data_IF_353132623612
#
_entry.id   IF_353132623612
#
_cell.length_a   1.000
_cell.length_b   1.000
_cell.length_c   1.000
_cell.angle_alpha   90.00
_cell.angle_beta   90.00
_cell.angle_gamma   90.00
#
_symmetry.space_group_name_H-M   'P 1'
#
loop_
_entity.id
_entity.type
_entity.pdbx_description
1 polymer ?
#
# COMPACT_ATOMS: atom_id res chain seq x y z
N UNK A 1 17.76 -25.46 14.90
CA UNK A 1 15.81 -25.25 15.09
C UNK A 1 15.68 -24.41 13.79
N UNK A 2 15.07 -25.36 12.50
CA UNK A 2 15.06 -24.21 11.66
C UNK A 2 13.78 -23.83 11.97
N UNK A 3 13.56 -22.48 11.86
CA UNK A 3 12.05 -21.40 11.83
C UNK A 3 11.39 -21.96 10.38
N UNK A 4 10.31 -23.03 10.69
CA UNK A 4 9.46 -22.94 9.66
C UNK A 4 8.87 -21.19 9.31
N UNK A 5 9.37 -21.07 7.87
CA UNK A 5 9.42 -19.97 7.38
C UNK A 5 7.81 -19.81 6.93
N UNK A 6 7.00 -19.13 7.82
CA UNK A 6 5.62 -18.87 7.73
C UNK A 6 5.07 -18.41 6.09
N UNK A 7 5.85 -18.15 5.54
CA UNK A 7 5.22 -17.93 4.19
C UNK A 7 6.60 -18.22 3.22
N UNK A 8 6.35 -19.59 2.72
CA UNK A 8 6.70 -20.52 2.10
C UNK A 8 7.41 -19.79 0.50
N UNK A 9 6.55 -19.74 0.06
CA UNK A 9 5.97 -18.68 -1.24
C UNK A 9 6.45 -17.61 -1.40
N UNK A 10 7.06 -16.51 -0.27
CA UNK A 10 7.62 -15.43 -0.92
C UNK A 10 8.63 -15.45 -0.43
N UNK A 11 9.56 -14.72 -1.38
CA UNK A 11 11.46 -14.23 -1.01
C UNK A 11 11.87 -14.33 0.43
N UNK A 12 12.44 -15.30 0.59
CA UNK A 12 13.09 -15.69 2.37
C UNK A 12 14.35 -13.98 2.38
N UNK A 13 13.86 -12.98 3.38
CA UNK A 13 14.84 -11.97 3.23
C UNK A 13 16.18 -12.23 3.69
N UNK A 14 16.30 -14.16 3.54
CA UNK A 14 18.03 -13.93 4.50
C UNK A 14 18.60 -14.21 3.56
N UNK A 15 18.19 -15.00 2.04
CA UNK A 15 18.38 -15.79 0.83
C UNK A 15 18.14 -14.91 -0.22
N UNK A 16 17.80 -13.82 -0.47
CA UNK A 16 17.03 -13.12 -1.18
C UNK A 16 16.64 -11.35 -0.73
N UNK A 17 17.48 -11.03 -0.12
CA UNK A 17 17.40 -9.46 0.31
C UNK A 17 16.85 -8.26 -0.60
N UNK A 18 17.51 -8.41 -1.51
CA UNK A 18 17.42 -7.40 -2.42
C UNK A 18 15.68 -7.16 -2.96
N UNK A 19 14.94 -8.79 -2.52
CA UNK A 19 13.51 -8.12 -3.01
C UNK A 19 13.12 -7.32 -2.08
N UNK A 20 13.73 -6.90 -0.66
CA UNK A 20 13.09 -5.95 0.28
C UNK A 20 14.33 -5.18 0.80
N UNK A 21 14.87 -5.07 0.09
CA UNK A 21 15.91 -3.57 -0.05
C UNK A 21 15.13 -2.71 -0.42
N UNK A 22 15.34 -1.64 0.30
CA UNK A 22 14.51 -0.12 0.46
C UNK A 22 13.36 -0.02 0.59
N UNK A 23 12.34 -1.05 0.48
CA UNK A 23 10.92 -1.08 0.03
C UNK A 23 10.46 -0.58 0.63
N UNK A 24 10.55 -0.08 1.88
CA UNK A 24 9.83 1.09 3.08
C UNK A 24 9.88 2.39 3.05
N UNK A 25 11.40 2.45 2.73
CA UNK A 25 11.45 4.19 1.64
C UNK A 25 10.66 4.31 0.46
N UNK A 26 10.63 3.41 -0.68
CA UNK A 26 9.63 3.04 -1.46
C UNK A 26 8.40 2.82 -1.38
N UNK A 27 7.83 2.64 -0.48
CA UNK A 27 6.41 2.69 -0.29
C UNK A 27 6.10 3.76 0.38
N UNK A 28 6.99 4.74 1.14
CA UNK A 28 6.70 6.26 1.15
C UNK A 28 6.74 6.84 0.36
N UNK A 29 7.68 7.01 -0.68
CA UNK A 29 7.92 8.06 -1.65
C UNK A 29 6.45 7.39 -3.05
N UNK A 30 6.16 6.19 -2.86
CA UNK A 30 4.77 5.96 -3.92
C UNK A 30 3.72 6.29 -3.61
N UNK A 31 3.29 6.32 -1.82
CA UNK A 31 2.36 7.18 -1.08
C UNK A 31 2.27 8.59 -1.51
N UNK A 32 3.88 9.39 -1.60
CA UNK A 32 3.85 10.71 -1.81
C UNK A 32 3.14 10.96 -2.97
N UNK A 33 3.31 10.01 -4.13
CA UNK A 33 3.45 10.55 -5.63
C UNK A 33 1.98 9.44 -5.73
N UNK A 34 1.34 9.00 -5.20
CA UNK A 34 -0.07 8.50 -4.87
C UNK A 34 -1.11 9.77 -4.33
N UNK A 35 -0.56 10.42 -3.19
CA UNK A 35 -1.56 11.65 -2.80
C UNK A 35 -1.17 12.87 -3.50
N UNK A 36 -0.62 13.14 -4.30
CA UNK A 36 -0.50 14.35 -5.53
C UNK A 36 -1.25 13.93 -6.63
N UNK A 37 -1.10 12.88 -7.45
CA UNK A 37 -1.88 11.98 -8.29
C UNK A 37 -3.73 11.95 -7.76
N UNK A 38 -3.92 11.73 -6.09
CA UNK A 38 -5.58 11.28 -6.31
C UNK A 38 -6.04 13.14 -5.48
N UNK A 39 -5.08 13.88 -4.60
CA UNK A 39 -5.49 16.07 -5.02
C UNK A 39 -5.60 16.25 -6.14
N UNK A 40 -4.74 16.03 -7.33
CA UNK A 40 -4.84 16.42 -9.09
C UNK A 40 -6.66 15.73 -9.31
N UNK A 41 -6.98 14.63 -8.81
CA UNK A 41 -8.33 13.79 -9.40
C UNK A 41 -9.76 14.57 -8.71
N UNK A 42 -9.38 15.47 -7.45
CA UNK A 42 -10.04 16.26 -6.89
C UNK A 42 -10.29 17.33 -7.26
N UNK A 43 -9.30 18.00 -7.90
CA UNK A 43 -9.47 19.53 -8.77
C UNK A 43 -10.42 19.26 -9.52
N UNK A 44 -11.14 18.63 -10.59
CA UNK A 44 -11.93 18.88 -11.28
C UNK A 44 -13.34 18.70 -10.47
N UNK A 45 -13.82 17.70 -9.26
CA UNK A 45 -14.64 17.80 -8.28
C UNK A 45 -14.80 18.91 -7.72
N UNK A 46 -13.98 19.63 -7.52
CA UNK A 46 -14.36 20.60 -6.42
C UNK A 46 -14.66 22.05 -7.01
N UNK A 47 -13.84 22.10 -8.88
CA UNK A 47 -14.65 23.04 -9.44
C UNK A 47 -15.99 22.81 -9.93
N UNK A 48 -16.18 21.21 -10.05
CA UNK A 48 -17.88 20.91 -10.35
C UNK A 48 -19.23 21.34 -9.50
N UNK A 49 -18.38 21.29 -8.05
CA UNK A 49 -19.35 21.44 -7.48
C UNK A 49 -19.37 22.87 -6.94
N UNK A 50 -19.13 24.03 -7.22
CA UNK A 50 -18.61 25.31 -7.60
C UNK A 50 -18.25 25.95 -6.21
N UNK A 51 -16.92 24.97 -5.88
CA UNK A 51 -16.00 24.87 -4.26
C UNK A 51 -16.91 24.58 -3.34
N UNK A 52 -17.71 23.82 -3.13
CA UNK A 52 -18.38 23.36 -1.97
C UNK A 52 -17.50 22.21 -1.60
N UNK A 53 -17.03 21.42 -2.38
CA UNK A 53 -16.62 19.84 -1.97
C UNK A 53 -15.43 20.19 -1.35
N UNK A 54 -14.59 21.81 -0.87
CA UNK A 54 -13.48 22.10 -0.65
C UNK A 54 -13.64 22.20 0.74
N UNK A 55 -15.32 21.94 1.74
CA UNK A 55 -15.52 21.75 3.01
C UNK A 55 -15.84 20.30 2.95
N UNK A 56 -15.81 19.04 1.89
CA UNK A 56 -15.64 18.11 2.41
C UNK A 56 -14.24 17.45 2.09
N UNK A 57 -13.24 17.70 1.55
CA UNK A 57 -12.12 17.63 1.43
C UNK A 57 -11.17 16.24 2.10
N UNK A 58 -11.37 16.23 3.47
CA UNK A 58 -10.76 14.92 3.84
C UNK A 58 -11.39 13.90 3.61
N UNK A 59 -13.42 13.78 3.58
CA UNK A 59 -14.20 13.03 3.28
C UNK A 59 -13.80 12.59 1.67
N UNK A 60 -13.99 13.54 0.91
CA UNK A 60 -13.73 13.43 -0.65
C UNK A 60 -11.97 12.57 -0.98
N UNK A 61 -10.98 13.09 -0.45
CA UNK A 61 -9.71 12.64 -0.16
C UNK A 61 -9.78 10.92 -0.08
N UNK A 62 -10.23 10.46 1.21
CA UNK A 62 -10.70 8.84 1.43
C UNK A 62 -11.14 8.10 0.37
N UNK A 63 -12.58 8.80 0.23
CA UNK A 63 -13.27 7.96 -0.59
C UNK A 63 -12.60 7.77 -2.11
N UNK A 64 -11.97 9.30 -2.24
CA UNK A 64 -11.44 8.68 -4.25
C UNK A 64 -10.38 8.10 -4.09
N UNK A 65 -9.41 8.18 -2.59
CA UNK A 65 -8.45 7.47 -2.43
C UNK A 65 -8.43 5.75 -2.35
N UNK A 66 -9.68 5.62 -1.43
CA UNK A 66 -9.96 3.68 -1.36
C UNK A 66 -10.46 3.30 -2.86
N UNK A 67 -11.37 4.45 -3.69
CA UNK A 67 -11.39 3.80 -5.25
C UNK A 67 -10.14 3.75 -6.11
N UNK A 68 -9.26 4.73 -5.57
CA UNK A 68 -8.01 4.72 -6.30
C UNK A 68 -7.55 3.88 -6.33
N UNK A 69 -6.89 3.47 -4.83
CA UNK A 69 -6.30 2.08 -4.46
C UNK A 69 -6.84 0.47 -4.70
N UNK A 70 -7.70 0.33 -5.03
CA UNK A 70 -8.78 -0.72 -5.20
C UNK A 70 -8.81 -0.86 -6.37
N UNK A 71 -8.95 0.16 -7.36
CA UNK A 71 -8.95 0.41 -9.00
C UNK A 71 -7.66 -0.24 -9.46
N UNK A 72 -6.44 0.73 -8.87
CA UNK A 72 -5.15 0.26 -9.06
C UNK A 72 -4.48 -0.52 -8.91
N UNK A 73 -4.97 -1.64 -7.62
CA UNK A 73 -3.84 -2.27 -6.95
C UNK A 73 -4.71 -3.84 -7.47
N UNK A 74 -6.00 -3.84 -8.17
CA UNK A 74 -6.51 -5.13 -8.19
C UNK A 74 -6.02 -5.73 -9.65
N UNK A 75 -5.46 -6.92 -9.45
CA UNK A 75 -4.85 -8.32 -10.62
C UNK A 75 -3.46 -7.54 -11.37
N UNK A 76 -2.81 -6.09 -10.54
CA UNK A 76 -1.55 -5.31 -11.24
C UNK A 76 -0.61 -5.30 -10.05
N UNK A 77 -1.26 -5.34 -8.91
CA UNK A 77 -0.40 -5.36 -7.15
C UNK A 77 -0.04 -4.50 -6.97
N UNK A 78 -0.29 -3.39 -7.27
CA UNK A 78 0.75 -2.00 -7.51
C UNK A 78 -0.09 -0.53 -7.70
N UNK A 79 -0.31 0.35 -6.84
CA UNK A 79 -0.46 1.83 -7.33
C UNK A 79 0.23 2.78 -8.74
N UNK A 80 -0.23 3.07 -9.01
CA UNK A 80 0.83 4.03 -10.00
C UNK A 80 1.99 4.59 -9.15
N UNK A 81 1.91 5.10 -8.21
CA UNK A 81 3.46 5.18 -6.98
C UNK A 81 4.06 4.66 -7.03
N UNK A 82 3.73 3.05 -7.00
CA UNK A 82 4.03 2.04 -6.77
C UNK A 82 4.92 1.71 -7.76
N UNK A 83 4.19 1.50 -9.00
CA UNK A 83 5.07 1.77 -10.06
C UNK A 83 6.27 2.21 -10.90
N UNK A 84 6.05 3.18 -10.51
CA UNK A 84 7.19 4.39 -10.43
C UNK A 84 8.20 3.89 -9.60
N UNK A 85 7.87 3.67 -8.46
CA UNK A 85 9.41 2.93 -7.50
C UNK A 85 9.49 1.50 -7.80
N UNK A 86 9.02 1.29 -8.36
CA UNK A 86 9.07 -0.58 -9.21
C UNK A 86 9.42 -1.90 -7.60
N UNK A 87 8.09 -1.33 -7.28
CA UNK A 87 7.21 -2.15 -6.07
C UNK A 87 6.40 -2.84 -6.37
N UNK A 88 5.92 -3.85 -6.04
CA UNK A 88 4.62 -4.32 -5.78
C UNK A 88 4.33 -5.01 -4.74
N UNK A 89 2.82 -5.33 -4.28
CA UNK A 89 2.02 -6.37 -3.40
C UNK A 89 2.29 -7.87 -4.03
N UNK A 90 2.91 -8.59 -3.05
CA UNK A 90 2.35 -10.45 -3.00
C UNK A 90 1.58 -10.52 -1.63
N UNK A 91 0.82 -11.78 -1.85
CA UNK A 91 -0.37 -11.99 -0.99
C UNK A 91 1.16 -13.74 -0.45
N UNK A 92 0.32 -14.05 0.36
CA UNK A 92 0.88 -14.82 1.25
C UNK A 92 1.10 -16.01 0.66
N UNK A 93 1.04 -16.54 -0.65
CA UNK A 93 1.02 -17.67 -2.04
C UNK A 93 1.96 -17.08 -2.61
N UNK A 94 2.67 -15.43 -2.72
CA UNK A 94 3.67 -15.55 -3.48
C UNK A 94 3.00 -14.66 -5.20
N UNK A 95 1.25 -14.79 -4.92
CA UNK A 95 0.67 -14.09 -5.68
C UNK A 95 0.48 -12.83 -6.03
N UNK A 96 -0.11 -11.92 -7.68
CA UNK A 96 -0.43 -11.00 -7.41
C UNK A 96 -1.75 -10.80 -6.70
N UNK A 97 -2.24 -9.62 -6.66
CA UNK A 97 -3.31 -9.52 -5.56
C UNK A 97 -4.74 -9.36 -6.68
N UNK A 98 -5.80 -10.15 -5.83
CA UNK A 98 -7.26 -10.31 -6.82
C UNK A 98 -7.69 -9.02 -6.07
N UNK A 99 -9.00 -8.92 -6.76
CA UNK A 99 -9.59 -7.66 -6.13
C UNK A 99 -10.25 -7.92 -4.37
N UNK A 100 -10.27 -9.12 -3.93
CA UNK A 100 -10.47 -9.26 -2.43
C UNK A 100 -9.32 -8.86 -2.15
N UNK A 101 -8.52 -8.93 -2.23
CA UNK A 101 -6.90 -8.63 -1.34
C UNK A 101 -6.93 -7.37 -1.25
N UNK A 102 -7.01 -6.89 -2.51
CA UNK A 102 -6.99 -5.25 -2.77
C UNK A 102 -8.02 -4.60 -1.92
N UNK A 103 -9.07 -5.12 -1.76
CA UNK A 103 -10.22 -4.46 -1.09
C UNK A 103 -9.73 -4.60 0.08
N UNK A 104 -9.47 -5.27 0.69
CA UNK A 104 -8.95 -6.04 2.10
C UNK A 104 -8.02 -4.81 2.76
N UNK A 105 -6.80 -4.91 1.69
CA UNK A 105 -5.65 -4.41 1.93
C UNK A 105 -5.79 -2.72 2.24
N UNK A 106 -6.48 -2.21 1.21
CA UNK A 106 -7.51 -0.67 1.12
C UNK A 106 -7.71 -0.79 2.26
N UNK A 107 -8.71 -1.11 2.63
CA UNK A 107 -9.46 -1.01 3.87
C UNK A 107 -8.70 -0.77 5.42
N UNK A 108 -7.86 -1.96 5.30
CA UNK A 108 -6.92 -1.91 6.67
C UNK A 108 -5.96 -0.45 6.36
N UNK A 109 -5.53 -0.13 5.32
CA UNK A 109 -4.64 1.17 5.05
C UNK A 109 -5.64 2.12 5.59
N UNK A 110 -6.88 1.94 5.33
CA UNK A 110 -7.82 3.50 5.53
C UNK A 110 -8.39 3.64 6.83
N UNK A 111 -8.24 2.15 7.74
CA UNK A 111 -8.55 2.84 9.12
C UNK A 111 -7.50 3.06 9.61
N UNK A 112 -6.08 2.47 9.19
CA UNK A 112 -5.26 2.86 9.67
C UNK A 112 -4.79 4.15 9.68
N UNK A 113 -4.98 4.88 8.56
CA UNK A 113 -5.31 6.35 8.45
C UNK A 113 -5.84 6.77 8.90
N UNK A 114 -6.96 7.05 9.36
CA UNK A 114 -8.41 7.26 10.15
C UNK A 114 -7.69 7.66 11.41
N UNK A 115 -6.98 6.39 12.06
CA UNK A 115 -6.61 6.05 13.31
C UNK A 115 -5.09 6.59 13.31
N UNK A 116 -4.93 7.78 13.31
CA UNK A 116 -3.33 8.37 12.99
C UNK A 116 -2.31 7.34 13.99
N UNK A 117 -2.62 6.66 15.24
CA UNK A 117 -1.48 6.46 16.12
C UNK A 117 -1.69 5.21 15.83
N UNK A 118 -2.25 4.17 14.64
CA UNK A 118 -2.22 2.62 14.21
C UNK A 118 -1.25 3.14 12.98
N UNK A 119 -1.22 4.27 12.08
CA UNK A 119 -0.58 4.26 11.04
C UNK A 119 0.87 4.51 11.44
N UNK A 120 1.01 5.19 12.66
CA UNK A 120 2.17 5.36 12.99
C UNK A 120 3.05 4.26 13.86
N UNK A 121 3.01 3.59 13.97
CA UNK A 121 2.93 1.97 14.70
C UNK A 121 3.02 0.89 13.18
N UNK A 122 1.96 1.33 12.00
CA UNK A 122 2.51 0.38 10.66
C UNK A 122 3.42 1.03 10.33
N UNK A 123 4.11 2.02 10.46
CA UNK A 123 5.09 2.67 9.67
C UNK A 123 6.56 2.20 10.48
N UNK A 124 6.33 2.16 11.65
CA UNK A 124 7.17 1.62 12.66
C UNK A 124 7.19 0.42 12.12
N UNK A 125 6.53 -0.85 12.62
CA UNK A 125 6.50 -1.93 11.59
C UNK A 125 7.48 -1.89 10.78
N UNK A 126 7.55 -1.70 9.93
CA UNK A 126 7.82 -1.83 8.23
C UNK A 126 9.43 -1.33 8.02
N UNK A 127 9.94 -0.25 9.69
CA UNK A 127 11.10 -0.59 9.31
C UNK A 127 11.88 -1.60 10.35
N UNK A 128 11.07 -1.81 11.18
CA UNK A 128 11.54 -2.91 12.11
C UNK A 128 11.15 -4.59 11.76
N UNK A 129 10.67 -4.94 10.74
CA UNK A 129 10.35 -5.95 10.40
C UNK A 129 10.72 -6.04 9.15
N UNK A 130 11.45 -7.81 9.02
CA UNK A 130 12.84 -7.90 7.91
C UNK A 130 12.10 -7.99 6.18
N UNK A 131 10.44 -8.23 6.11
CA UNK A 131 9.57 -8.34 4.96
C UNK A 131 9.27 -6.60 4.81
N UNK A 132 9.72 -5.24 5.78
CA UNK A 132 9.02 -4.36 5.22
C UNK A 132 7.71 -3.98 5.93
N UNK A 133 6.71 -5.28 6.48
CA UNK A 133 5.21 -5.09 6.61
C UNK A 133 4.72 -4.58 7.89
N UNK A 134 3.84 -3.65 7.51
CA UNK A 134 2.72 -2.91 8.31
C UNK A 134 1.85 -4.03 8.88
N UNK A 135 0.62 -3.02 10.00
CA UNK A 135 0.02 -3.37 10.48
C UNK A 135 -0.72 -4.36 9.24
N UNK A 136 -1.28 -3.61 8.38
CA UNK A 136 -2.33 -4.62 7.23
C UNK A 136 -1.20 -5.84 6.70
N UNK A 137 -0.31 -5.51 6.22
CA UNK A 137 0.22 -6.39 5.71
C UNK A 137 0.40 -7.96 6.99
N UNK A 138 0.60 -7.29 8.27
CA UNK A 138 0.78 -8.64 8.90
C UNK A 138 -0.34 -9.21 9.75
N UNK A 139 -1.38 -8.52 9.10
CA UNK A 139 -2.65 -9.49 9.31
C UNK A 139 -3.30 -10.03 8.37
N UNK A 140 -3.06 -9.42 6.84
CA UNK A 140 -3.26 -10.19 5.81
C UNK A 140 -2.17 -11.13 5.30
N UNK A 141 -1.07 -11.24 5.42
CA UNK A 141 0.08 -11.73 4.87
C UNK A 141 0.62 -11.51 4.13
N UNK A 142 0.49 -10.08 3.86
CA UNK A 142 1.00 -9.65 2.61
C UNK A 142 2.53 -9.34 2.16
N UNK A 143 3.47 -8.59 1.70
CA UNK A 143 4.47 -8.21 1.63
C UNK A 143 4.22 -6.84 0.55
N UNK A 144 5.49 -5.98 0.23
CA UNK A 144 5.52 -5.40 -0.66
C UNK A 144 7.41 -5.91 -1.27
N UNK A 145 7.56 -5.82 -2.49
CA UNK A 145 8.93 -6.27 -2.68
C UNK A 145 9.05 -5.42 -4.38
N UNK A 146 10.44 -5.38 -4.40
CA UNK A 146 11.21 -4.83 -5.29
C UNK A 146 10.63 -5.80 -6.37
N UNK A 147 10.20 -5.01 -7.79
CA UNK A 147 9.70 -5.66 -9.16
C UNK A 147 11.35 -6.25 -9.47
N UNK A 148 10.92 -7.25 -10.15
CA UNK A 148 11.98 -7.92 -11.61
C UNK A 148 11.51 -7.17 -12.74
N UNK A 149 12.64 -6.57 -12.86
CA UNK A 149 12.48 -6.26 -14.91
C UNK A 149 12.58 -7.10 -15.27
#
# INVERSE_FOLDING_TARGET
MYATDTYPNLPDPMVQPEFYDSVTIKRGLAWLIDAVLIAALLVPVVVMTAFIGLFFLPFLFFVTGFIYRVATITGRSATWGMRLMSIEFRDSRGEHFDFSQAFMHTLGYTVSMAIFPLQLISIAMMFLTERGQGLTDMVLGTVAINRRL
#
